data_IF_582251930189
#
_entry.id   IF_582251930189
#
_cell.length_a   1.000
_cell.length_b   1.000
_cell.length_c   1.000
_cell.angle_alpha   90.00
_cell.angle_beta   90.00
_cell.angle_gamma   90.00
#
_symmetry.space_group_name_H-M   'P 1'
#
loop_
_entity.id
_entity.type
_entity.pdbx_description
1 polymer ?
#
# COMPACT_ATOMS: atom_id res chain seq x y z
N UNK A 1 -39.21 19.38 37.31
CA UNK A 1 -37.44 18.66 37.45
C UNK A 1 -37.48 17.46 36.49
N UNK A 2 -36.96 17.60 34.79
CA UNK A 2 -37.17 16.40 34.72
C UNK A 2 -36.36 16.90 33.17
N UNK A 3 -34.88 15.57 33.37
CA UNK A 3 -34.13 15.63 32.52
C UNK A 3 -34.24 14.54 31.45
N UNK A 4 -34.29 14.88 30.15
CA UNK A 4 -34.27 13.93 29.55
C UNK A 4 -32.97 13.21 28.91
N UNK A 5 -33.18 11.41 28.55
CA UNK A 5 -32.38 10.52 27.94
C UNK A 5 -31.11 11.04 27.08
N UNK A 6 -29.78 10.58 28.19
CA UNK A 6 -28.76 10.86 27.06
C UNK A 6 -28.45 9.76 26.18
N UNK A 7 -28.55 10.11 24.71
CA UNK A 7 -28.29 9.57 23.56
C UNK A 7 -26.82 9.19 23.32
N UNK A 8 -26.01 8.04 23.66
CA UNK A 8 -24.95 7.73 23.36
C UNK A 8 -24.62 8.36 21.72
N UNK A 9 -24.21 9.42 21.17
CA UNK A 9 -23.67 9.18 20.13
C UNK A 9 -22.85 8.37 19.65
N UNK A 10 -23.08 7.54 18.58
CA UNK A 10 -22.51 6.70 17.72
C UNK A 10 -21.03 7.17 16.81
N UNK A 11 -19.85 6.93 17.60
CA UNK A 11 -18.82 7.54 17.47
C UNK A 11 -18.42 7.02 15.86
N UNK A 12 -18.93 7.44 15.26
CA UNK A 12 -18.83 7.38 13.69
C UNK A 12 -17.49 8.33 13.17
N UNK A 13 -16.76 7.47 13.21
CA UNK A 13 -15.00 7.61 13.11
C UNK A 13 -15.13 7.86 11.69
N UNK A 14 -15.01 9.31 11.06
CA UNK A 14 -15.24 9.63 9.92
C UNK A 14 -14.14 9.13 9.56
N UNK A 15 -14.81 8.42 8.37
CA UNK A 15 -13.72 7.66 7.49
C UNK A 15 -12.83 8.85 6.74
N UNK A 16 -12.65 10.02 7.22
CA UNK A 16 -11.35 11.08 7.02
C UNK A 16 -10.01 9.94 6.37
N UNK A 17 -10.14 10.56 5.10
CA UNK A 17 -8.95 10.28 4.19
C UNK A 17 -7.82 10.26 4.73
N UNK A 18 -6.79 9.44 4.97
CA UNK A 18 -5.44 9.94 6.17
C UNK A 18 -4.84 10.41 4.31
N UNK A 19 -4.28 11.41 5.24
CA UNK A 19 -3.44 12.26 4.15
C UNK A 19 -2.21 11.69 3.97
N UNK A 20 -1.80 10.96 2.13
CA UNK A 20 -0.82 10.24 2.04
C UNK A 20 0.26 11.16 2.14
N UNK A 21 1.20 11.31 3.15
CA UNK A 21 2.74 12.00 3.50
C UNK A 21 3.80 11.10 2.94
N UNK A 22 4.90 11.84 2.40
CA UNK A 22 6.28 11.55 2.68
C UNK A 22 6.86 11.64 3.51
N UNK A 23 8.33 11.15 4.12
CA UNK A 23 8.70 11.83 5.00
C UNK A 23 10.26 12.14 4.37
N UNK A 24 11.21 12.95 4.63
CA UNK A 24 12.17 14.13 4.09
C UNK A 24 13.33 12.82 3.09
N UNK A 25 13.50 11.43 2.85
CA UNK A 25 13.51 11.05 1.94
C UNK A 25 13.10 11.00 0.97
N UNK A 26 11.82 11.14 1.11
CA UNK A 26 10.51 10.44 -0.08
C UNK A 26 9.83 9.05 0.02
N UNK A 27 10.28 8.98 1.19
CA UNK A 27 9.54 7.62 1.21
C UNK A 27 7.77 7.83 1.98
N UNK A 28 7.22 6.94 1.30
CA UNK A 28 5.94 6.79 1.52
C UNK A 28 5.39 6.31 3.69
N UNK A 29 5.14 7.48 3.87
CA UNK A 29 4.76 7.11 6.13
C UNK A 29 3.55 6.42 5.57
N UNK A 30 3.52 5.22 6.26
CA UNK A 30 2.45 4.00 6.02
C UNK A 30 2.36 3.51 7.78
N UNK A 31 1.48 3.06 7.91
CA UNK A 31 1.19 1.45 8.74
C UNK A 31 0.82 0.58 8.74
N UNK A 32 1.11 -0.36 9.53
CA UNK A 32 0.42 -1.70 9.43
C UNK A 32 -1.25 -1.45 9.60
N UNK A 33 -2.13 -2.08 8.75
CA UNK A 33 -3.68 -1.76 8.64
C UNK A 33 -4.24 -0.47 7.51
N UNK A 34 -3.04 -0.06 7.41
CA UNK A 34 -3.54 0.89 6.43
C UNK A 34 -3.58 0.35 5.12
N UNK A 35 -4.76 1.18 4.35
CA UNK A 35 -4.97 0.54 2.77
C UNK A 35 -4.64 1.46 1.78
N UNK A 36 -3.89 0.88 0.37
CA UNK A 36 -3.72 1.26 -0.54
C UNK A 36 -4.56 1.10 -1.47
N UNK A 37 -4.86 2.45 -2.55
CA UNK A 37 -5.93 1.76 -3.54
C UNK A 37 -6.76 1.26 -3.37
N UNK A 38 -7.68 1.25 -2.36
CA UNK A 38 -8.47 0.55 -1.45
C UNK A 38 -8.91 -0.97 -1.97
N UNK A 39 -7.25 -1.45 -1.61
CA UNK A 39 -7.22 -3.12 -2.44
C UNK A 39 -6.26 -3.70 -1.33
N UNK A 40 -5.03 -3.07 -1.05
CA UNK A 40 -4.17 -3.83 -0.36
C UNK A 40 -4.17 -3.70 1.35
N UNK A 41 -4.16 -3.88 1.93
CA UNK A 41 -4.19 -3.67 3.29
C UNK A 41 -2.51 -4.43 3.94
N UNK A 42 -2.04 -3.04 4.60
CA UNK A 42 -0.66 -3.66 4.99
C UNK A 42 -0.52 -4.21 5.97
N UNK A 43 0.10 -5.06 6.12
CA UNK A 43 -0.01 -6.39 7.31
C UNK A 43 1.78 -6.15 7.78
N UNK A 44 2.76 -6.20 7.11
CA UNK A 44 3.97 -6.12 7.71
C UNK A 44 4.97 -5.57 6.72
N UNK A 45 6.49 -4.85 7.10
CA UNK A 45 7.15 -4.35 6.67
C UNK A 45 8.20 -6.07 6.41
N UNK A 46 8.22 -6.03 4.87
CA UNK A 46 8.95 -7.10 4.30
C UNK A 46 10.71 -6.87 4.11
N UNK A 47 10.93 -5.31 3.93
CA UNK A 47 12.31 -4.73 3.59
C UNK A 47 11.94 -3.41 3.10
N UNK A 48 13.37 -2.75 3.43
CA UNK A 48 13.99 -1.46 3.70
C UNK A 48 15.33 -1.02 2.81
N UNK A 49 15.18 -0.23 1.87
CA UNK A 49 16.70 0.33 0.85
C UNK A 49 16.32 1.22 0.39
N UNK A 50 17.50 1.35 -0.30
CA UNK A 50 17.58 2.66 -1.23
C UNK A 50 16.79 3.35 -1.87
N UNK A 51 15.59 2.20 -2.67
CA UNK A 51 14.86 2.47 -3.69
C UNK A 51 13.38 2.60 -3.41
N UNK A 52 13.68 1.91 -1.73
CA UNK A 52 12.07 2.27 -1.08
C UNK A 52 11.84 1.30 -0.07
N UNK A 53 10.50 1.02 -0.01
CA UNK A 53 9.93 -0.11 0.99
C UNK A 53 9.43 -1.53 0.36
N UNK A 54 9.59 -2.64 0.88
CA UNK A 54 8.72 -3.18 0.25
C UNK A 54 7.63 -4.40 1.59
N UNK A 55 6.33 -3.89 1.81
CA UNK A 55 5.49 -4.34 2.57
C UNK A 55 4.62 -5.91 1.97
N UNK A 56 4.07 -6.59 3.13
CA UNK A 56 3.45 -7.80 3.07
C UNK A 56 2.15 -7.01 2.47
N UNK A 57 1.52 -7.38 1.79
CA UNK A 57 -0.02 -7.15 2.03
C UNK A 57 -1.24 -8.21 1.73
N UNK A 58 -2.69 -7.91 2.52
CA UNK A 58 -3.29 -8.75 1.93
C UNK A 58 -4.12 -8.16 0.45
N UNK A 59 -4.49 -8.90 -0.31
CA UNK A 59 -4.74 -8.55 -1.72
C UNK A 59 -6.53 -8.78 -1.60
N UNK A 60 -7.07 -7.58 -1.09
CA UNK A 60 -8.86 -8.55 -0.75
C UNK A 60 -9.33 -8.46 -2.31
N UNK A 61 -9.09 -7.93 -3.59
CA UNK A 61 -9.69 -7.97 -5.16
C UNK A 61 -9.18 -9.71 -5.34
N UNK A 62 -8.79 -10.35 -5.22
CA UNK A 62 -7.91 -11.66 -5.16
C UNK A 62 -7.92 -12.62 -4.12
N UNK A 63 -9.02 -12.61 -3.67
CA UNK A 63 -9.70 -13.84 -2.80
C UNK A 63 -8.44 -13.31 -1.42
N UNK A 64 -8.16 -12.42 -0.80
CA UNK A 64 -7.12 -12.07 0.50
C UNK A 64 -5.98 -13.00 -0.05
N UNK A 65 -5.12 -12.91 -0.90
CA UNK A 65 -4.04 -13.53 -1.24
C UNK A 65 -2.83 -12.46 -0.76
N UNK A 66 -1.82 -13.12 0.11
CA UNK A 66 -0.60 -12.21 0.41
C UNK A 66 0.28 -11.81 -0.67
N UNK A 67 0.57 -10.93 -0.94
CA UNK A 67 1.42 -10.18 -1.98
C UNK A 67 2.66 -9.34 -1.25
N UNK A 68 3.69 -9.35 -2.10
CA UNK A 68 4.82 -8.21 -1.83
C UNK A 68 4.49 -7.24 -2.49
N UNK A 69 4.18 -6.18 -2.04
CA UNK A 69 4.17 -4.87 -2.51
C UNK A 69 5.16 -3.99 -2.41
N UNK A 70 5.36 -3.47 -3.63
CA UNK A 70 7.31 -2.97 -3.45
C UNK A 70 6.97 -0.91 -3.71
N UNK A 71 7.03 -0.59 -2.77
CA UNK A 71 6.57 1.02 -2.49
C UNK A 71 8.23 1.39 -2.75
N UNK A 72 7.98 2.38 -4.11
CA UNK A 72 9.10 3.00 -4.35
C UNK A 72 9.47 4.69 -4.12
N UNK A 73 10.19 4.79 -3.64
CA UNK A 73 9.96 6.21 -3.23
C UNK A 73 9.90 7.53 -4.32
N UNK A 74 9.25 8.87 -3.88
CA UNK A 74 8.80 10.02 -4.84
C UNK A 74 10.06 10.60 -4.85
N UNK A 75 11.13 9.82 -5.71
CA UNK A 75 12.33 10.65 -6.08
C UNK A 75 12.03 10.05 -7.96
N UNK A 76 12.67 10.93 -8.41
CA UNK A 76 12.14 10.76 -9.66
C UNK A 76 13.50 9.63 -10.26
N UNK A 77 14.63 9.61 -10.06
CA UNK A 77 15.76 8.76 -10.69
C UNK A 77 15.12 7.23 -10.57
N UNK A 78 14.22 6.81 -9.18
CA UNK A 78 13.67 5.62 -8.66
C UNK A 78 12.66 5.68 -9.02
N UNK A 79 11.66 6.33 -9.36
CA UNK A 79 10.73 6.06 -10.57
C UNK A 79 11.13 5.99 -11.91
N UNK A 80 12.06 6.53 -12.71
CA UNK A 80 12.65 6.15 -13.94
C UNK A 80 13.48 4.72 -13.94
N UNK A 81 14.28 4.30 -12.84
CA UNK A 81 14.28 3.18 -12.12
C UNK A 81 13.18 1.63 -12.45
N UNK A 82 12.07 2.55 -11.91
CA UNK A 82 11.19 1.48 -11.67
C UNK A 82 10.44 1.30 -13.01
N UNK A 83 10.43 2.33 -13.54
CA UNK A 83 9.50 2.10 -15.08
C UNK A 83 10.30 1.38 -15.99
N UNK A 84 11.62 1.63 -15.62
CA UNK A 84 12.70 0.03 -16.53
C UNK A 84 12.41 -1.53 -15.96
N UNK A 85 12.52 -1.07 -14.59
CA UNK A 85 11.77 -2.50 -13.98
C UNK A 85 10.96 -3.24 -14.71
N UNK A 86 9.40 -2.63 -14.58
CA UNK A 86 8.09 -2.41 -15.19
C UNK A 86 8.33 -3.22 -16.35
N UNK A 87 8.96 -2.46 -17.39
CA UNK A 87 9.22 -2.59 -18.69
C UNK A 87 9.96 -4.48 -18.81
N UNK A 88 10.91 -4.43 -18.30
CA UNK A 88 11.84 -5.80 -17.75
C UNK A 88 10.32 -7.12 -17.69
N UNK A 89 9.94 -6.71 -16.74
CA UNK A 89 8.96 -7.56 -15.68
C UNK A 89 7.49 -8.01 -17.12
N UNK A 90 7.18 -7.03 -17.83
CA UNK A 90 6.53 -7.23 -18.86
C UNK A 90 6.53 -8.19 -20.29
N UNK A 91 8.14 -7.80 -20.43
CA UNK A 91 8.71 -8.71 -20.91
C UNK A 91 8.83 -10.02 -21.46
N UNK A 92 8.87 -10.33 -20.02
CA UNK A 92 8.97 -11.61 -19.33
C UNK A 92 7.95 -12.42 -18.88
N UNK A 93 6.89 -11.71 -18.79
CA UNK A 93 5.60 -12.17 -18.57
C UNK A 93 4.99 -12.50 -19.63
N UNK A 94 5.39 -11.48 -21.12
CA UNK A 94 4.94 -12.43 -22.76
C UNK A 94 5.77 -13.14 -23.22
N UNK A 95 6.83 -13.68 -22.57
CA UNK A 95 7.77 -14.72 -22.71
C UNK A 95 7.53 -16.37 -22.32
N UNK A 96 6.64 -16.07 -21.14
CA UNK A 96 6.65 -16.85 -20.36
C UNK A 96 5.07 -16.86 -19.28
N UNK A 97 4.19 -17.05 -20.59
CA UNK A 97 2.69 -16.59 -19.72
C UNK A 97 2.32 -17.73 -18.81
N UNK A 98 2.93 -19.06 -19.06
CA UNK A 98 2.18 -19.95 -17.94
C UNK A 98 3.26 -20.22 -16.58
N UNK A 99 4.17 -18.93 -16.31
CA UNK A 99 4.98 -18.80 -15.10
C UNK A 99 5.40 -20.03 -14.89
N UNK A 100 6.42 -20.65 -15.56
CA UNK A 100 6.29 -22.11 -15.42
C UNK A 100 7.74 -22.24 -14.51
N UNK A 101 7.50 -22.60 -12.87
CA UNK A 101 8.82 -22.98 -12.34
C UNK A 101 9.70 -23.90 -12.79
#
# INVERSE_FOLDING_TARGET
MLIPAGQQRSRQSSRRAKSVEDDDEGHLIYRVGDWLQERYEIISTLGEGTFGRVVQCMDHRRGSSRVALKIIKNVEKYKEAARLEINVLEKINEKDPENKK
#
